data_IF_783653442832
#
_entry.id   IF_783653442832
#
_cell.length_a   1.000
_cell.length_b   1.000
_cell.length_c   1.000
_cell.angle_alpha   90.00
_cell.angle_beta   90.00
_cell.angle_gamma   90.00
#
_symmetry.space_group_name_H-M   'P 1'
#
loop_
_entity.id
_entity.type
_entity.pdbx_description
1 polymer ?
#
# COMPACT_ATOMS: atom_id res chain seq x y z
N UNK A 1 -8.30 -1.16 -4.67
CA UNK A 1 -9.29 -2.31 -4.32
C UNK A 1 -9.77 -1.82 -2.88
N UNK A 2 -10.29 -2.83 -2.46
CA UNK A 2 -10.80 -2.73 -1.25
C UNK A 2 -9.87 -2.64 -0.02
N UNK A 3 -10.25 -1.28 1.39
CA UNK A 3 -8.98 -1.64 2.20
C UNK A 3 -8.64 -2.73 2.89
N UNK A 4 -9.47 -3.83 2.58
CA UNK A 4 -8.37 -5.23 3.58
C UNK A 4 -7.65 -5.64 2.97
N UNK A 5 -7.92 -5.16 1.10
CA UNK A 5 -7.14 -6.28 -0.20
C UNK A 5 -5.61 -5.16 0.52
N UNK A 6 -5.34 -4.12 0.00
CA UNK A 6 -4.97 -2.88 0.45
C UNK A 6 -3.81 -3.31 1.86
N UNK A 7 -4.74 -3.85 2.97
CA UNK A 7 -3.54 -3.69 4.36
C UNK A 7 -2.93 -5.41 3.96
N UNK A 8 -3.42 -6.36 3.73
CA UNK A 8 -3.04 -7.58 3.02
C UNK A 8 -1.83 -7.43 2.67
N UNK A 9 -1.83 -6.97 1.58
CA UNK A 9 -1.02 -6.59 0.22
C UNK A 9 0.10 -5.14 1.46
N UNK A 10 0.24 -4.70 1.98
CA UNK A 10 1.25 -4.15 2.91
C UNK A 10 1.70 -5.25 3.54
N UNK A 11 0.87 -5.76 4.51
CA UNK A 11 1.52 -7.12 5.58
C UNK A 11 2.38 -8.27 4.49
N UNK A 12 1.64 -8.38 3.46
CA UNK A 12 2.31 -9.50 2.68
C UNK A 12 3.95 -9.19 1.90
N UNK A 13 3.45 -8.12 1.55
CA UNK A 13 4.80 -7.62 1.04
C UNK A 13 6.13 -7.49 1.99
N UNK A 14 5.65 -6.43 3.22
CA UNK A 14 6.77 -6.49 4.16
C UNK A 14 6.84 -7.46 4.78
N UNK A 15 6.52 -8.81 5.14
CA UNK A 15 6.79 -9.94 5.97
C UNK A 15 7.49 -10.53 4.81
N UNK A 16 7.32 -10.11 3.63
CA UNK A 16 8.65 -10.52 2.26
C UNK A 16 9.50 -9.99 2.61
N UNK A 17 9.80 -8.92 2.71
CA UNK A 17 10.92 -7.94 2.85
C UNK A 17 11.60 -8.03 3.77
N UNK A 18 10.98 -8.63 5.20
CA UNK A 18 11.29 -8.75 6.29
C UNK A 18 12.43 -10.19 6.24
N UNK A 19 11.70 -11.03 5.74
CA UNK A 19 12.40 -12.41 5.20
C UNK A 19 13.60 -12.00 4.75
N UNK A 20 13.57 -11.43 3.28
CA UNK A 20 14.63 -10.99 2.39
C UNK A 20 15.83 -10.61 2.95
N UNK A 21 15.70 -9.11 3.44
CA UNK A 21 16.73 -8.67 3.87
C UNK A 21 16.98 -8.30 5.52
N UNK A 22 16.60 -9.11 5.91
CA UNK A 22 16.55 -9.15 7.39
C UNK A 22 15.89 -8.05 8.48
N UNK A 23 14.72 -7.88 8.06
CA UNK A 23 13.83 -6.43 8.99
C UNK A 23 13.26 -7.22 9.87
N UNK A 24 13.24 -6.16 11.01
CA UNK A 24 12.06 -6.58 11.89
C UNK A 24 10.68 -7.08 11.76
N UNK A 25 9.77 -8.18 11.85
CA UNK A 25 8.77 -9.19 10.85
C UNK A 25 7.65 -8.34 11.24
N UNK A 26 7.53 -7.91 12.95
CA UNK A 26 6.16 -7.13 13.12
C UNK A 26 6.33 -5.77 13.14
N UNK A 27 7.48 -4.91 13.17
CA UNK A 27 7.48 -3.46 12.81
C UNK A 27 7.16 -3.50 11.20
N UNK A 28 8.04 -4.38 10.54
CA UNK A 28 7.15 -4.53 8.99
C UNK A 28 5.77 -4.61 8.95
N UNK A 29 5.22 -5.48 8.95
CA UNK A 29 4.02 -5.82 9.19
C UNK A 29 3.35 -5.17 9.81
N UNK A 30 3.33 -4.26 10.70
CA UNK A 30 2.65 -3.23 11.44
C UNK A 30 2.46 -1.37 10.35
N UNK A 31 3.48 -1.59 10.26
CA UNK A 31 3.82 -0.63 9.47
C UNK A 31 3.65 -0.40 8.08
N UNK A 32 3.75 -1.76 7.38
CA UNK A 32 3.19 -2.05 5.73
C UNK A 32 1.94 -1.73 5.92
N UNK A 33 0.91 -2.83 6.79
CA UNK A 33 -0.30 -2.42 6.76
C UNK A 33 -0.66 -0.62 6.73
N UNK A 34 -0.02 0.07 7.73
CA UNK A 34 -0.56 1.51 7.92
C UNK A 34 0.07 1.82 6.78
N UNK A 35 0.99 2.14 6.13
CA UNK A 35 1.32 2.39 4.69
C UNK A 35 0.62 1.67 3.39
N UNK A 36 0.01 0.92 3.38
CA UNK A 36 -0.89 0.83 2.40
C UNK A 36 -1.96 1.03 2.60
N UNK A 37 -2.61 2.05 3.59
CA UNK A 37 -4.12 3.09 3.76
C UNK A 37 -3.44 4.18 3.53
N UNK A 38 -2.23 4.66 3.42
CA UNK A 38 -1.84 6.58 3.41
C UNK A 38 -2.50 6.35 2.18
N UNK A 39 -2.20 6.30 1.05
CA UNK A 39 -2.89 6.52 -0.47
C UNK A 39 -4.14 7.21 -0.28
N UNK A 40 -4.69 6.15 0.25
CA UNK A 40 -6.49 6.03 0.41
C UNK A 40 -7.21 7.56 1.42
N UNK A 41 -6.05 8.72 1.68
CA UNK A 41 -6.50 9.79 2.60
C UNK A 41 -7.17 10.04 1.60
N UNK A 42 -7.34 10.22 0.50
CA UNK A 42 -8.02 11.10 -0.45
C UNK A 42 -9.52 10.83 -0.78
N UNK A 43 -9.48 9.26 -0.43
CA UNK A 43 -11.67 8.80 -0.20
C UNK A 43 -11.72 8.77 1.48
N UNK A 44 -12.65 10.34 0.58
CA UNK A 44 -13.42 10.57 1.79
C UNK A 44 -14.33 9.00 2.31
N UNK A 45 -14.58 7.91 1.80
CA UNK A 45 -15.48 6.73 2.34
C UNK A 45 -14.33 5.50 2.71
N UNK A 46 -13.08 6.09 2.50
CA UNK A 46 -12.14 4.88 2.83
C UNK A 46 -11.91 4.67 4.50
N UNK A 47 -11.23 3.75 4.68
CA UNK A 47 -10.93 3.92 6.57
C UNK A 47 -10.79 4.96 6.89
N UNK A 48 -9.57 5.32 6.19
CA UNK A 48 -8.27 6.63 6.55
C UNK A 48 -9.33 8.23 6.20
N UNK A 49 -9.56 8.25 5.27
CA UNK A 49 -10.68 9.27 4.80
C UNK A 49 -11.77 9.72 6.03
N UNK A 50 -12.21 8.83 6.16
CA UNK A 50 -13.48 8.69 7.23
C UNK A 50 -12.53 9.47 8.55
N UNK A 51 -11.78 8.96 8.87
CA UNK A 51 -10.63 9.28 10.27
C UNK A 51 -10.02 11.08 9.91
N UNK A 52 -9.86 11.65 8.87
CA UNK A 52 -9.87 13.06 8.67
C UNK A 52 -10.67 13.59 7.07
N UNK A 53 -11.86 14.02 7.54
CA UNK A 53 -12.77 14.05 6.33
C UNK A 53 -12.91 15.01 6.05
N UNK A 54 -11.58 16.65 6.59
CA UNK A 54 -11.82 17.67 6.38
C UNK A 54 -10.29 17.52 4.84
N UNK A 55 -9.55 16.95 5.11
CA UNK A 55 -8.08 16.87 4.58
C UNK A 55 -8.57 15.83 3.62
N UNK A 56 -9.47 14.44 3.26
CA UNK A 56 -10.03 13.94 2.24
C UNK A 56 -10.89 14.91 1.68
N UNK A 57 -11.61 15.95 1.99
CA UNK A 57 -12.27 16.42 1.33
C UNK A 57 -11.64 17.53 0.29
N UNK A 58 -10.62 18.52 0.70
CA UNK A 58 -9.45 19.27 0.49
C UNK A 58 -8.73 18.69 -0.58
N UNK A 59 -8.28 17.29 -0.45
CA UNK A 59 -7.54 16.63 -1.71
C UNK A 59 -8.20 16.10 -3.05
N UNK A 60 -9.34 15.74 -2.17
CA UNK A 60 -10.09 15.07 -3.23
C UNK A 60 -10.62 16.21 -4.30
N UNK A 61 -11.28 17.48 -3.83
CA UNK A 61 -11.85 18.61 -4.21
C UNK A 61 -10.90 19.03 -4.84
N UNK A 62 -9.60 19.76 -5.00
CA UNK A 62 -8.34 19.84 -5.80
C UNK A 62 -7.68 18.75 -6.79
N UNK A 63 -7.80 17.69 -6.67
CA UNK A 63 -6.89 16.89 -7.34
C UNK A 63 -7.30 15.59 -8.06
N UNK A 64 -8.57 15.14 -6.91
CA UNK A 64 -9.55 13.98 -7.59
C UNK A 64 -8.60 12.99 -6.63
N UNK A 65 -9.70 11.93 -6.96
CA UNK A 65 -9.74 10.69 -6.29
C UNK A 65 -8.26 9.70 -7.23
N UNK A 66 -7.42 9.23 -6.55
CA UNK A 66 -6.48 8.07 -8.08
C UNK A 66 -5.48 9.19 -8.22
N UNK A 67 -5.15 10.35 -7.84
CA UNK A 67 -4.17 11.33 -8.96
C UNK A 67 -2.72 11.40 -7.75
N UNK A 68 -2.87 12.40 -7.09
CA UNK A 68 -1.89 13.06 -6.37
C UNK A 68 -1.20 11.82 -5.58
N UNK A 69 -1.75 11.52 -4.32
CA UNK A 69 -1.85 10.44 -3.36
C UNK A 69 -1.23 9.11 -4.40
N UNK A 70 -1.81 8.97 -5.63
CA UNK A 70 -1.51 7.72 -6.16
C UNK A 70 0.01 7.79 -7.07
N UNK A 71 0.36 8.56 -7.12
CA UNK A 71 1.51 8.97 -7.77
C UNK A 71 3.19 8.99 -7.51
N UNK A 72 3.73 8.63 -8.04
CA UNK A 72 5.45 8.88 -7.74
C UNK A 72 5.39 9.77 -7.37
N UNK A 73 5.33 10.91 -7.71
CA UNK A 73 6.07 12.07 -6.83
C UNK A 73 5.31 12.29 -5.25
N UNK A 74 4.07 11.95 -5.23
CA UNK A 74 3.74 11.50 -3.77
C UNK A 74 4.68 10.49 -2.97
N UNK A 75 4.55 9.48 -3.59
CA UNK A 75 5.87 8.52 -3.21
C UNK A 75 7.20 8.99 -3.07
N UNK A 76 7.28 9.58 -3.80
CA UNK A 76 8.69 10.14 -3.57
C UNK A 76 8.90 11.71 -1.98
N UNK A 77 7.92 12.23 -1.78
CA UNK A 77 7.46 13.22 -1.07
C UNK A 77 7.85 12.54 0.30
N UNK A 78 6.63 11.52 0.33
CA UNK A 78 6.52 10.41 1.61
C UNK A 78 7.86 9.70 1.77
N UNK A 79 9.15 9.63 0.88
CA UNK A 79 10.39 8.99 0.96
C UNK A 79 11.36 10.27 1.61
N UNK A 80 11.36 11.20 1.10
CA UNK A 80 11.83 12.39 2.13
C UNK A 80 11.42 12.86 3.24
N UNK A 81 9.59 12.30 3.51
CA UNK A 81 9.35 12.23 5.00
C UNK A 81 9.33 11.65 5.74
N UNK A 82 9.63 10.44 5.80
CA UNK A 82 10.13 9.29 5.88
C UNK A 82 11.32 8.98 6.26
N UNK A 83 12.03 9.14 5.82
CA UNK A 83 13.44 9.14 5.78
C UNK A 83 14.08 10.38 6.75
N UNK A 84 13.33 11.49 6.98
CA UNK A 84 14.33 12.64 7.89
C UNK A 84 13.57 12.38 8.60
N UNK A 85 12.39 11.77 9.09
CA UNK A 85 11.64 12.29 10.49
C UNK A 85 10.96 10.79 11.21
N UNK A 86 11.30 9.62 10.26
CA UNK A 86 11.33 8.47 10.92
C UNK A 86 12.42 7.43 11.21
N UNK A 87 13.17 7.58 12.20
CA UNK A 87 14.60 7.32 12.53
C UNK A 87 14.35 5.58 12.21
N UNK A 88 13.47 5.15 12.60
CA UNK A 88 13.43 3.34 12.58
C UNK A 88 13.22 3.16 11.14
N UNK A 89 14.23 2.63 10.50
CA UNK A 89 14.61 1.83 9.35
C UNK A 89 13.23 0.80 8.97
N UNK A 90 12.78 -0.22 9.83
CA UNK A 90 11.78 -1.07 9.44
C UNK A 90 10.41 0.27 9.66
N UNK A 91 10.40 0.93 10.16
CA UNK A 91 9.03 1.40 9.99
C UNK A 91 8.95 2.34 9.03
N UNK A 92 10.06 3.11 8.42
CA UNK A 92 10.14 4.10 7.70
C UNK A 92 10.27 2.95 5.85
N UNK A 93 10.95 1.97 6.13
CA UNK A 93 10.10 0.79 5.32
C UNK A 93 9.73 0.24 4.97
N UNK A 94 8.84 -0.29 6.09
CA UNK A 94 7.25 -1.06 6.22
C UNK A 94 5.95 0.03 5.15
N UNK A 95 6.14 1.33 5.86
CA UNK A 95 5.56 2.34 5.19
C UNK A 95 5.85 2.68 3.61
N UNK A 96 7.23 3.01 3.31
CA UNK A 96 7.60 2.73 1.74
C UNK A 96 6.82 1.67 0.75
N UNK A 97 6.88 0.55 1.49
CA UNK A 97 6.43 -0.89 0.85
C UNK A 97 5.04 -1.14 0.75
N UNK A 98 4.22 -0.15 2.15
CA UNK A 98 3.39 -0.66 2.18
C UNK A 98 2.70 0.47 1.06
N UNK A 99 3.18 1.66 1.06
CA UNK A 99 2.32 2.47 0.18
C UNK A 99 2.66 1.87 -1.51
N UNK A 100 3.81 1.63 -1.76
CA UNK A 100 4.02 0.83 -3.04
C UNK A 100 3.36 -0.57 -3.22
N UNK A 101 3.09 -1.12 -2.57
CA UNK A 101 1.82 -2.36 -2.90
C UNK A 101 0.11 -1.84 -3.21
N UNK A 102 -0.11 -0.66 -2.46
CA UNK A 102 -1.02 -0.05 -2.80
C UNK A 102 -0.73 0.21 -4.10
N UNK A 103 -0.07 1.42 -4.55
CA UNK A 103 -0.44 1.91 -6.01
C UNK A 103 -0.07 0.73 -7.42
N UNK A 104 0.56 -0.45 -6.68
CA UNK A 104 0.52 -1.78 -7.66
C UNK A 104 -1.06 -1.92 -7.74
N UNK A 105 -1.72 -2.71 -6.60
CA UNK A 105 -2.78 -3.17 -6.12
C UNK A 105 -3.87 -2.19 -7.25
N UNK A 106 -3.81 -1.22 -7.08
CA UNK A 106 -4.82 0.05 -8.12
C UNK A 106 -4.48 0.10 -8.93
N UNK A 107 -3.08 0.14 -9.48
CA UNK A 107 -3.11 0.02 -11.30
C UNK A 107 -3.60 -1.35 -11.43
N UNK A 108 -3.74 -2.26 -10.76
CA UNK A 108 -4.53 -3.93 -10.87
C UNK A 108 -5.93 -3.66 -11.47
N UNK A 109 -6.48 -2.55 -10.90
CA UNK A 109 -7.77 -2.32 -11.30
C UNK A 109 -8.56 -1.86 -12.08
N UNK A 110 -9.28 -1.77 -12.80
CA UNK A 110 -10.17 -1.45 -14.13
C UNK A 110 -10.06 0.14 -14.24
N UNK A 111 -10.24 0.79 -13.14
CA UNK A 111 -10.12 2.00 -13.31
C UNK A 111 -8.43 2.73 -13.21
N UNK A 112 -7.44 2.33 -12.52
CA UNK A 112 -5.93 2.36 -12.94
C UNK A 112 -5.83 3.43 -11.91
N UNK A 113 -4.69 4.15 -12.16
CA UNK A 113 -4.07 5.78 -11.47
C UNK A 113 -3.44 6.33 -12.07
N UNK A 114 -3.17 7.78 -11.84
CA UNK A 114 -2.35 8.59 -12.54
C UNK A 114 -0.75 8.20 -11.34
N UNK A 115 -0.26 7.24 -12.26
CA UNK A 115 0.82 6.80 -11.64
C UNK A 115 1.89 8.17 -11.80
N UNK A 116 2.37 9.25 -12.94
CA UNK A 116 3.12 10.28 -13.32
C UNK A 116 2.11 11.38 -13.16
N UNK A 117 1.22 11.48 -12.12
CA UNK A 117 0.82 12.98 -11.80
C UNK A 117 2.00 13.96 -11.73
N UNK A 118 1.79 15.26 -11.97
CA UNK A 118 0.74 15.80 -12.87
C UNK A 118 -0.06 15.47 -14.10
N UNK A 119 1.14 14.54 -14.86
CA UNK A 119 0.67 13.80 -16.46
C UNK A 119 -1.14 13.73 -15.86
N UNK A 120 -2.18 13.48 -16.95
CA UNK A 120 -3.47 13.06 -16.54
C UNK A 120 -3.28 11.30 -17.34
N UNK A 121 -1.79 10.97 -17.79
CA UNK A 121 -1.83 9.18 -18.29
C UNK A 121 -2.40 8.44 -16.63
N UNK A 122 -3.68 7.38 -17.06
CA UNK A 122 -3.51 6.66 -16.53
C UNK A 122 -3.03 5.29 -16.67
N UNK A 123 -2.12 5.04 -15.83
CA UNK A 123 -1.41 3.87 -15.60
C UNK A 123 -2.42 2.60 -15.40
N UNK A 124 -2.01 1.38 -15.76
CA UNK A 124 -2.89 -0.08 -15.50
C UNK A 124 -2.25 -0.98 -15.95
N UNK A 125 -2.80 -2.15 -15.29
CA UNK A 125 -1.96 -3.36 -15.80
C UNK A 125 -2.33 -4.10 -16.81
N UNK A 126 -1.92 -4.71 -17.10
CA UNK A 126 -2.59 -5.66 -18.82
C UNK A 126 -3.66 -6.41 -18.41
N UNK A 127 -3.39 -7.01 -17.07
CA UNK A 127 -4.73 -8.07 -16.88
C UNK A 127 -4.80 -7.28 -15.80
N UNK A 128 -6.49 -6.93 -15.69
CA UNK A 128 -6.72 -5.98 -14.66
C UNK A 128 -8.21 -6.61 -13.54
N UNK A 129 -8.43 -6.37 -12.47
CA UNK A 129 -9.77 -6.92 -11.96
C UNK A 129 -11.08 -5.78 -11.66
N UNK A 130 -11.81 -5.72 -10.98
CA UNK A 130 -13.23 -4.87 -10.42
C UNK A 130 -13.14 -5.32 -9.52
N UNK A 131 -13.09 -4.10 -8.36
CA UNK A 131 -12.83 -3.96 -7.11
C UNK A 131 -14.14 -4.57 -6.50
N UNK A 132 -13.98 -5.13 -5.61
CA UNK A 132 -15.14 -6.58 -5.12
C UNK A 132 -15.69 -7.64 -5.41
N UNK A 133 -14.64 -7.82 -7.05
CA UNK A 133 -14.56 -9.44 -7.80
C UNK A 133 -14.41 -10.40 -6.74
N UNK A 134 -14.88 -11.39 -7.38
CA UNK A 134 -14.73 -12.82 -6.97
C UNK A 134 -13.08 -12.52 -7.11
N UNK A 135 -12.27 -12.41 -8.16
CA UNK A 135 -10.82 -12.21 -8.21
C UNK A 135 -10.35 -11.62 -7.38
N UNK A 136 -10.96 -10.55 -7.09
CA UNK A 136 -10.40 -9.49 -5.64
C UNK A 136 -10.02 -10.46 -4.69
N UNK A 137 -11.34 -11.28 -4.21
CA UNK A 137 -11.01 -12.39 -3.28
C UNK A 137 -10.33 -13.36 -3.45
N UNK A 138 -9.88 -13.69 -4.77
CA UNK A 138 -8.61 -14.23 -4.70
C UNK A 138 -7.50 -14.32 -4.56
N UNK A 139 -7.00 -12.56 -5.09
CA UNK A 139 -5.97 -12.02 -4.81
C UNK A 139 -5.71 -11.79 -2.93
N UNK A 140 -6.68 -11.08 -2.10
CA UNK A 140 -6.77 -11.55 -0.89
C UNK A 140 -6.40 -12.60 -0.34
N UNK A 141 -6.79 -13.55 -0.48
CA UNK A 141 -6.78 -15.16 -0.55
C UNK A 141 -5.04 -15.00 -0.34
N UNK A 142 -4.93 -15.48 -1.46
CA UNK A 142 -3.25 -15.23 -1.77
C UNK A 142 -2.42 -14.44 -1.07
N UNK A 143 -2.69 -12.86 -0.75
CA UNK A 143 -1.74 -12.27 0.06
C UNK A 143 -1.85 -12.47 1.44
N UNK A 144 -2.82 -13.40 2.00
CA UNK A 144 -3.13 -13.72 3.39
C UNK A 144 -1.81 -15.00 3.73
N UNK A 145 -2.19 -16.05 2.56
CA UNK A 145 -1.41 -17.28 2.37
C UNK A 145 0.06 -16.58 2.34
N UNK A 146 0.39 -15.99 1.07
CA UNK A 146 1.74 -15.20 1.70
C UNK A 146 2.03 -14.65 2.66
N UNK A 147 1.23 -14.09 3.07
CA UNK A 147 1.59 -13.65 4.61
C UNK A 147 1.77 -14.44 5.84
N UNK A 148 0.98 -15.96 6.15
CA UNK A 148 0.73 -16.32 6.51
C UNK A 148 2.27 -17.36 6.81
N UNK A 149 2.54 -17.61 5.10
CA UNK A 149 4.39 -18.15 4.78
C UNK A 149 5.21 -17.70 5.04
N UNK A 150 5.24 -16.12 5.00
CA UNK A 150 6.62 -15.24 5.72
C UNK A 150 6.47 -15.08 6.50
N UNK A 151 5.70 -15.34 7.59
CA UNK A 151 5.39 -15.09 9.07
C UNK A 151 6.11 -16.38 9.41
N UNK A 152 5.25 -17.86 9.10
CA UNK A 152 6.13 -18.86 9.20
C UNK A 152 7.31 -19.41 9.31
N UNK A 153 7.97 -18.70 8.13
CA UNK A 153 9.49 -18.78 7.71
C UNK A 153 10.21 -18.08 8.81
N UNK A 154 9.90 -16.69 9.36
CA UNK A 154 10.61 -15.58 9.76
C UNK A 154 10.71 -16.40 11.01
N UNK A 155 9.97 -17.03 12.23
CA UNK A 155 9.87 -17.33 13.04
C UNK A 155 10.31 -18.47 13.45
N UNK A 156 9.94 -19.51 11.69
CA UNK A 156 10.46 -21.11 12.60
C UNK A 156 11.56 -21.45 11.37
N UNK A 157 11.56 -20.80 10.41
CA UNK A 157 12.93 -21.25 9.41
C UNK A 157 13.66 -20.87 10.19
N UNK A 158 14.95 -21.99 10.57
CA UNK A 158 16.05 -21.71 10.84
C UNK A 158 16.86 -20.22 9.84
N UNK A 159 16.92 -19.39 10.21
CA UNK A 159 17.82 -18.26 9.38
C UNK A 159 19.15 -18.87 8.65
N UNK A 160 19.34 -19.03 7.77
CA UNK A 160 20.90 -19.49 7.04
C UNK A 160 21.63 -18.49 7.51
#
# INVERSE_FOLDING_TARGET
MTGKTHIMGGIASCTAAAYYYGFDPVLMAASGAVGALIPDICHTQSKIGRKFPILSKVVSSVFGHRTFTHSLLFMLIMFFITSTYIPDKNISAGLMIGMASHLILDAWTVNGIKLLFPSTIRVRLPLYMKTGSFSEQLVLAGLTLASCYYFYMLFHGRMF
#
